data_IF_383745527769
#
_entry.id   IF_383745527769
#
_cell.length_a   1.000
_cell.length_b   1.000
_cell.length_c   1.000
_cell.angle_alpha   90.00
_cell.angle_beta   90.00
_cell.angle_gamma   90.00
#
_symmetry.space_group_name_H-M   'P 1'
#
loop_
_entity.id
_entity.type
_entity.pdbx_description
1 polymer ?
#
# COMPACT_ATOMS: atom_id res chain seq x y z
N UNK A 1 43.91 7.99 11.08
CA UNK A 1 42.81 8.55 9.47
C UNK A 1 42.16 7.10 9.05
N UNK A 2 43.13 6.18 8.80
CA UNK A 2 41.84 5.29 8.44
C UNK A 2 40.86 4.90 9.42
N UNK A 3 40.69 4.99 10.57
CA UNK A 3 39.63 4.71 11.16
C UNK A 3 38.23 5.87 10.57
N UNK A 4 39.12 7.20 10.46
CA UNK A 4 37.83 8.26 9.82
C UNK A 4 37.29 7.79 8.78
N UNK A 5 38.30 7.78 7.61
CA UNK A 5 37.64 7.22 6.03
C UNK A 5 36.97 6.25 6.05
N UNK A 6 37.12 4.74 7.38
CA UNK A 6 35.81 3.73 7.06
C UNK A 6 34.82 4.32 7.95
N UNK A 7 34.61 4.93 8.70
CA UNK A 7 33.14 5.70 9.11
C UNK A 7 32.35 6.56 8.04
N UNK A 8 33.67 7.38 7.41
CA UNK A 8 32.79 7.98 6.22
C UNK A 8 31.94 7.23 5.30
N UNK A 9 32.92 6.08 4.36
CA UNK A 9 32.10 5.27 3.80
C UNK A 9 31.13 4.36 4.12
N UNK A 10 30.73 3.84 5.14
CA UNK A 10 30.07 3.95 6.00
C UNK A 10 28.71 4.44 6.04
N UNK A 11 28.92 6.13 6.68
CA UNK A 11 27.92 6.94 6.46
C UNK A 11 27.23 7.29 5.18
N UNK A 12 27.93 7.46 4.08
CA UNK A 12 27.94 7.60 3.01
C UNK A 12 26.89 6.31 2.64
N UNK A 13 27.62 4.86 2.45
CA UNK A 13 26.67 3.54 1.97
C UNK A 13 24.86 3.91 2.72
N UNK A 14 24.77 4.11 3.78
CA UNK A 14 23.50 4.37 4.47
C UNK A 14 22.67 5.39 4.12
N UNK A 15 23.65 6.80 3.79
CA UNK A 15 22.84 7.25 3.01
C UNK A 15 22.42 7.10 1.93
N UNK A 16 22.92 6.06 0.55
CA UNK A 16 22.56 6.10 -0.60
C UNK A 16 21.23 4.51 -0.34
N UNK A 17 21.88 3.95 1.10
CA UNK A 17 20.36 2.69 1.24
C UNK A 17 19.06 3.57 1.56
N UNK A 18 19.27 4.44 2.12
CA UNK A 18 18.07 5.20 2.77
C UNK A 18 17.58 6.08 1.98
N UNK A 19 18.27 6.71 0.66
CA UNK A 19 17.61 7.70 -0.74
C UNK A 19 16.98 6.59 -1.54
N UNK A 20 17.55 4.93 -1.93
CA UNK A 20 16.97 4.00 -2.43
C UNK A 20 15.62 3.90 -2.01
N UNK A 21 15.62 3.41 -0.35
CA UNK A 21 14.12 3.38 0.12
C UNK A 21 13.30 4.30 -0.18
N UNK A 22 13.35 5.66 -0.14
CA UNK A 22 12.34 6.75 -0.35
C UNK A 22 11.71 6.82 -1.45
N UNK A 23 12.74 6.14 -2.56
CA UNK A 23 12.26 6.40 -3.98
C UNK A 23 11.32 5.55 -4.15
N UNK A 24 11.54 3.97 -3.80
CA UNK A 24 10.82 3.02 -3.79
C UNK A 24 9.28 2.99 -2.83
N UNK A 25 9.27 4.17 -1.95
CA UNK A 25 7.96 4.66 -1.30
C UNK A 25 7.66 5.52 -1.57
N UNK A 26 8.09 6.24 -2.44
CA UNK A 26 7.16 7.13 -2.96
C UNK A 26 6.89 6.83 -4.27
N UNK A 27 7.35 5.92 -5.11
CA UNK A 27 6.99 5.14 -6.54
C UNK A 27 5.61 4.69 -6.15
N UNK A 28 5.73 3.56 -5.07
CA UNK A 28 4.63 3.00 -4.68
C UNK A 28 3.46 3.90 -3.88
N UNK A 29 3.48 4.87 -3.42
CA UNK A 29 3.23 5.86 -3.18
C UNK A 29 1.94 6.86 -4.26
N UNK A 30 2.43 6.84 -4.89
CA UNK A 30 2.43 7.25 -6.39
C UNK A 30 1.24 6.08 -7.11
N UNK A 31 1.35 5.15 -7.16
CA UNK A 31 0.60 4.14 -8.11
C UNK A 31 -0.56 3.78 -6.89
N UNK A 32 -0.29 3.76 -5.55
CA UNK A 32 -1.60 3.77 -4.59
C UNK A 32 -2.31 4.74 -4.50
N UNK A 33 -1.78 5.95 -4.63
CA UNK A 33 -2.87 7.02 -4.91
C UNK A 33 -3.62 7.18 -6.71
N UNK A 34 -3.03 6.29 -7.44
CA UNK A 34 -3.63 6.28 -8.67
C UNK A 34 -4.68 5.43 -8.60
N UNK A 35 -4.45 4.22 -7.84
CA UNK A 35 -5.55 2.86 -7.81
C UNK A 35 -6.36 3.39 -7.67
N UNK A 36 -6.23 3.94 -6.15
CA UNK A 36 -8.03 5.04 -5.43
C UNK A 36 -8.60 5.59 -5.80
N UNK A 37 -7.74 6.80 -7.07
CA UNK A 37 -8.65 7.61 -7.59
C UNK A 37 -8.92 6.47 -8.81
N UNK A 38 -8.78 5.25 -9.36
CA UNK A 38 -9.58 4.80 -10.87
C UNK A 38 -10.44 4.04 -9.90
N UNK A 39 -10.19 3.61 -8.87
CA UNK A 39 -11.63 2.68 -7.26
C UNK A 39 -12.53 3.41 -7.57
N UNK A 40 -12.16 4.81 -7.38
CA UNK A 40 -13.60 5.68 -7.18
C UNK A 40 -13.99 6.16 -8.05
N UNK A 41 -13.50 6.35 -9.15
CA UNK A 41 -13.88 6.85 -10.40
C UNK A 41 -15.19 5.47 -11.27
N UNK A 42 -14.27 4.26 -10.96
CA UNK A 42 -15.31 3.01 -11.10
C UNK A 42 -16.56 2.55 -10.79
N UNK A 43 -16.46 3.22 -9.02
CA UNK A 43 -17.47 2.19 -8.18
C UNK A 43 -18.27 3.84 -8.08
N UNK A 44 -18.15 5.11 -8.24
CA UNK A 44 -18.34 6.44 -8.06
C UNK A 44 -19.84 6.46 -10.11
N UNK A 45 -18.50 6.33 -10.28
CA UNK A 45 -18.82 6.83 -12.02
C UNK A 45 -19.93 5.40 -12.10
N UNK A 46 -19.83 4.34 -12.05
CA UNK A 46 -20.99 3.39 -12.63
C UNK A 46 -22.49 4.11 -11.63
N UNK A 47 -22.53 5.07 -10.80
CA UNK A 47 -24.00 5.58 -10.35
C UNK A 47 -24.04 6.80 -11.23
N UNK A 48 -23.61 6.90 -12.32
CA UNK A 48 -24.18 8.31 -13.28
C UNK A 48 -25.23 7.40 -14.41
N UNK A 49 -26.35 7.61 -14.10
CA UNK A 49 -27.25 7.36 -15.67
C UNK A 49 -26.46 7.93 -16.66
N UNK A 50 -25.93 8.76 -17.19
CA UNK A 50 -25.57 9.40 -18.17
C UNK A 50 -24.46 8.64 -18.70
N UNK A 51 -23.21 8.14 -17.61
CA UNK A 51 -21.96 7.57 -17.95
C UNK A 51 -22.09 5.99 -18.54
N UNK A 52 -22.00 6.05 -19.85
CA UNK A 52 -22.24 4.58 -20.73
C UNK A 52 -20.72 3.78 -20.19
N UNK A 53 -19.99 3.77 -19.73
CA UNK A 53 -18.32 3.57 -19.48
C UNK A 53 -18.55 2.23 -18.50
N UNK A 54 -19.81 2.37 -18.03
CA UNK A 54 -19.20 1.80 -16.45
C UNK A 54 -20.75 0.68 -15.95
N UNK A 55 -21.83 0.95 -16.89
CA UNK A 55 -22.76 0.35 -16.58
C UNK A 55 -23.31 -1.10 -16.34
N UNK A 56 -22.00 -1.67 -16.66
CA UNK A 56 -22.25 -3.04 -16.05
C UNK A 56 -22.08 -3.57 -14.70
N UNK A 57 -21.08 -2.45 -13.80
CA UNK A 57 -20.97 -3.00 -12.48
C UNK A 57 -22.29 -1.82 -11.66
N UNK A 58 -22.61 -2.69 -10.79
CA UNK A 58 -24.14 -2.37 -9.85
C UNK A 58 -23.18 -0.88 -9.34
N UNK A 59 -24.33 0.12 -9.14
CA UNK A 59 -24.10 1.31 -8.39
C UNK A 59 -24.47 1.02 -6.70
N UNK A 60 -23.36 0.82 -6.28
CA UNK A 60 -22.94 0.26 -4.74
C UNK A 60 -22.60 1.59 -3.90
N UNK A 61 -22.03 2.11 -4.65
CA UNK A 61 -21.54 4.05 -3.88
C UNK A 61 -22.27 5.31 -4.27
N UNK A 62 -22.49 5.80 -2.76
CA UNK A 62 -23.20 7.20 -3.34
C UNK A 62 -21.21 7.94 -2.82
N UNK A 63 -21.32 9.20 -3.43
CA UNK A 63 -20.73 10.19 -2.81
C UNK A 63 -20.78 10.66 -1.60
N UNK A 64 -21.86 10.77 -1.13
CA UNK A 64 -23.01 11.25 0.39
C UNK A 64 -22.64 12.37 0.32
N UNK A 65 -22.31 13.48 -0.46
CA UNK A 65 -22.01 14.90 -0.76
C UNK A 65 -23.54 15.34 -2.15
N UNK A 66 -23.41 14.74 -2.76
CA UNK A 66 -24.88 14.98 -3.76
C UNK A 66 -25.66 14.28 -4.24
N UNK A 67 -25.79 13.25 -4.20
CA UNK A 67 -27.55 11.80 -3.13
C UNK A 67 -27.10 11.29 -2.24
N UNK A 68 -28.00 11.49 -1.42
CA UNK A 68 -28.62 10.11 -0.42
C UNK A 68 -28.88 8.91 -1.23
N UNK A 69 -28.02 7.94 -0.51
CA UNK A 69 -28.41 6.85 -1.52
C UNK A 69 -27.37 6.09 -2.13
N UNK A 70 -26.26 4.92 -0.60
CA UNK A 70 -25.61 4.04 -1.69
C UNK A 70 -25.35 2.99 -0.54
N UNK A 71 -25.34 1.69 -0.73
CA UNK A 71 -25.45 1.12 0.31
C UNK A 71 -23.82 1.09 1.37
N UNK A 72 -22.44 1.74 0.40
CA UNK A 72 -21.67 2.31 1.03
C UNK A 72 -21.29 3.22 0.27
N UNK A 73 -19.52 4.05 0.88
CA UNK A 73 -18.83 5.47 0.55
C UNK A 73 -18.09 4.97 -0.83
N UNK A 74 -18.05 5.97 -1.45
CA UNK A 74 -16.69 5.96 -2.68
C UNK A 74 -15.75 5.31 -2.32
N UNK A 75 -14.77 5.63 -1.13
CA UNK A 75 -13.54 5.52 -1.00
C UNK A 75 -13.93 3.84 0.33
N UNK A 76 -14.91 3.37 0.14
CA UNK A 76 -15.35 1.95 0.56
C UNK A 76 -14.28 1.00 0.26
N UNK A 77 -14.26 0.74 -1.50
CA UNK A 77 -14.03 -0.32 -1.96
C UNK A 77 -12.33 -0.12 -1.62
N UNK A 78 -11.61 0.95 -2.06
CA UNK A 78 -10.28 1.34 -1.59
C UNK A 78 -9.71 1.37 -0.43
N UNK A 79 -10.05 0.97 0.36
CA UNK A 79 -10.32 0.51 2.45
C UNK A 79 -10.25 -0.64 2.04
N UNK A 80 -11.23 -1.57 1.91
CA UNK A 80 -11.18 -2.50 2.25
C UNK A 80 -10.11 -3.41 1.20
N UNK A 81 -9.60 -2.66 -0.18
CA UNK A 81 -8.82 -3.72 -0.95
C UNK A 81 -7.50 -3.32 -0.18
N UNK A 82 -7.31 -1.86 0.02
CA UNK A 82 -5.82 -1.98 0.79
C UNK A 82 -5.53 -2.58 2.12
N UNK A 83 -7.03 -2.30 3.27
CA UNK A 83 -6.51 -3.31 4.13
C UNK A 83 -6.86 -4.44 4.39
N UNK A 84 -6.79 -5.68 3.13
CA UNK A 84 -6.74 -6.62 2.59
C UNK A 84 -5.22 -6.87 2.01
N UNK A 85 -5.32 -6.06 1.09
CA UNK A 85 -3.63 -6.62 0.76
C UNK A 85 -2.56 -6.06 1.92
N UNK A 86 -2.66 -5.06 2.83
CA UNK A 86 -1.97 -4.92 4.07
C UNK A 86 -1.81 -6.34 4.76
N UNK A 87 -3.51 -6.83 4.90
CA UNK A 87 -3.26 -8.52 5.84
C UNK A 87 -2.28 -9.41 5.41
N UNK A 88 -2.52 -9.41 3.78
CA UNK A 88 -2.01 -10.37 3.85
C UNK A 88 -0.19 -10.10 3.63
N UNK A 89 0.05 -8.74 3.22
CA UNK A 89 1.62 -8.65 3.42
C UNK A 89 1.95 -8.67 4.77
N UNK A 90 1.23 -8.08 5.69
CA UNK A 90 1.41 -8.31 6.92
C UNK A 90 2.81 -9.59 7.42
N UNK A 91 3.97 -9.20 8.15
CA UNK A 91 4.62 -9.93 8.99
C UNK A 91 4.15 -10.38 9.90
N UNK A 92 4.33 -11.00 10.48
CA UNK A 92 3.47 -12.00 11.66
C UNK A 92 5.23 -11.97 12.58
N UNK A 93 5.69 -11.23 13.74
CA UNK A 93 6.35 -11.15 14.77
C UNK A 93 7.08 -12.59 15.02
N UNK A 94 5.64 -13.07 15.62
CA UNK A 94 5.44 -14.59 15.91
C UNK A 94 6.48 -15.86 14.82
N UNK A 95 6.26 -15.66 13.09
CA UNK A 95 6.47 -15.94 12.43
C UNK A 95 8.11 -15.61 12.35
N UNK A 96 8.47 -14.27 12.05
CA UNK A 96 9.84 -14.03 12.22
C UNK A 96 10.68 -14.78 13.69
N UNK A 97 9.35 -15.49 14.82
CA UNK A 97 10.34 -15.59 16.42
C UNK A 97 10.39 -17.21 15.90
N UNK A 98 9.23 -17.93 15.23
CA UNK A 98 9.19 -19.16 14.90
C UNK A 98 10.67 -19.86 14.14
N UNK A 99 10.78 -18.80 13.47
CA UNK A 99 11.83 -18.93 11.69
C UNK A 99 12.98 -18.49 11.77
N UNK A 100 13.52 -17.62 13.60
CA UNK A 100 14.82 -17.02 13.73
C UNK A 100 16.00 -18.15 13.27
N UNK A 101 16.54 -18.64 11.82
CA UNK A 101 17.59 -18.86 12.15
C UNK A 101 18.28 -17.65 11.96
N UNK A 102 19.77 -17.65 11.94
CA UNK A 102 20.58 -16.88 12.39
C UNK A 102 20.76 -16.47 10.45
N UNK A 103 20.96 -17.38 9.68
CA UNK A 103 21.44 -17.45 8.12
C UNK A 103 20.54 -16.61 7.26
N UNK A 104 19.33 -16.31 7.72
CA UNK A 104 18.44 -15.66 6.80
C UNK A 104 17.42 -13.96 7.00
N UNK A 105 17.93 -13.15 6.13
CA UNK A 105 18.15 -12.01 6.04
C UNK A 105 16.43 -11.16 5.73
N UNK A 106 15.58 -12.17 5.26
CA UNK A 106 14.59 -11.83 4.83
C UNK A 106 13.31 -11.76 5.76
N UNK A 107 12.25 -10.67 6.13
CA UNK A 107 11.00 -10.82 6.64
C UNK A 107 10.33 -11.38 6.15
N UNK A 108 9.78 -12.43 6.91
CA UNK A 108 8.90 -13.66 6.94
C UNK A 108 7.31 -13.02 6.31
N UNK A 109 6.52 -13.15 4.66
CA UNK A 109 5.40 -12.75 4.85
C UNK A 109 4.14 -13.77 4.85
N UNK A 110 3.37 -13.66 5.05
CA UNK A 110 2.39 -15.00 4.90
C UNK A 110 2.01 -15.42 3.52
N UNK A 111 1.93 -14.89 2.72
CA UNK A 111 1.29 -14.62 1.17
C UNK A 111 2.93 -15.62 0.30
N UNK A 112 4.04 -15.62 0.96
CA UNK A 112 5.07 -16.13 -0.12
C UNK A 112 6.05 -16.69 0.28
N UNK A 113 6.40 -17.94 -0.64
CA UNK A 113 7.17 -18.96 0.08
C UNK A 113 8.86 -18.63 0.75
N UNK A 114 9.49 -19.06 1.24
CA UNK A 114 10.32 -18.62 2.17
C UNK A 114 12.04 -19.15 0.88
N UNK A 115 11.71 -19.57 -0.48
CA UNK A 115 12.64 -19.80 -1.12
C UNK A 115 12.49 -18.50 -2.46
N UNK A 116 11.61 -17.68 -2.16
CA UNK A 116 11.09 -16.46 -3.26
C UNK A 116 12.46 -15.56 -3.23
N UNK A 117 12.86 -14.93 -3.66
CA UNK A 117 14.26 -13.79 -3.71
C UNK A 117 13.10 -12.27 -3.29
N UNK A 118 12.21 -12.18 -3.51
CA UNK A 118 11.13 -11.16 -3.24
C UNK A 118 10.62 -10.97 -1.68
N UNK A 119 11.38 -12.35 -1.07
CA UNK A 119 11.46 -12.04 0.87
C UNK A 119 12.77 -11.38 1.11
N UNK A 120 13.60 -11.16 0.30
CA UNK A 120 14.84 -10.56 0.65
C UNK A 120 14.62 -9.25 0.06
N UNK A 121 14.05 -8.77 -0.64
CA UNK A 121 14.24 -7.22 -1.17
C UNK A 121 13.55 -6.65 0.20
N UNK A 122 13.72 -5.64 1.06
CA UNK A 122 13.74 -5.34 2.11
C UNK A 122 12.42 -3.96 1.26
N UNK A 123 13.27 -2.85 0.84
CA UNK A 123 12.74 -1.56 0.37
C UNK A 123 11.39 -2.09 -0.50
N UNK A 124 11.44 -3.00 -1.52
CA UNK A 124 10.25 -3.03 -1.96
C UNK A 124 8.34 -3.80 -1.17
N UNK A 125 9.12 -4.39 -0.22
CA UNK A 125 7.77 -4.89 1.00
C UNK A 125 7.66 -3.62 1.54
N UNK A 126 8.42 -3.15 1.93
CA UNK A 126 8.37 -1.31 2.78
C UNK A 126 7.38 -0.31 1.66
N UNK A 127 7.94 -0.30 0.29
CA UNK A 127 7.23 0.72 -0.34
C UNK A 127 5.76 0.02 -0.45
N UNK A 128 5.47 -1.46 -1.18
CA UNK A 128 4.14 -1.95 -0.91
C UNK A 128 3.25 -1.58 0.18
N UNK A 129 3.88 -2.46 1.34
CA UNK A 129 2.85 -2.35 2.83
C UNK A 129 2.73 -0.41 3.27
N UNK A 130 4.06 -0.04 3.12
CA UNK A 130 4.00 1.57 3.48
C UNK A 130 3.43 2.51 3.00
N UNK A 131 4.21 2.69 1.56
CA UNK A 131 3.35 3.60 0.31
C UNK A 131 2.41 3.05 -0.43
N UNK A 132 2.57 2.20 -1.15
CA UNK A 132 1.21 1.28 -1.95
C UNK A 132 0.06 1.43 -0.68
N UNK A 133 -0.17 0.32 0.14
CA UNK A 133 -1.75 0.21 0.96
C UNK A 133 -1.62 1.52 1.83
N UNK A 134 -0.57 2.03 2.24
CA UNK A 134 -1.18 3.36 2.69
C UNK A 134 -1.65 4.51 2.18
N UNK A 135 -1.37 4.51 0.48
CA UNK A 135 -2.23 5.71 -0.22
C UNK A 135 -3.08 5.49 -0.96
N UNK A 136 -3.11 4.23 -0.95
CA UNK A 136 -4.77 3.21 -1.68
C UNK A 136 -5.74 3.52 -0.65
N UNK A 137 -5.36 3.55 0.84
CA UNK A 137 -6.45 3.68 2.15
C UNK A 137 -6.50 5.31 2.05
N UNK A 138 -7.69 5.62 2.75
CA UNK A 138 -7.93 7.10 2.80
C UNK A 138 -8.73 7.18 4.12
N UNK A 139 -8.79 7.37 5.38
CA UNK A 139 -9.38 8.02 6.46
C UNK A 139 -10.42 9.61 6.44
N UNK A 140 -9.37 10.48 5.52
CA UNK A 140 -9.53 11.70 5.45
C UNK A 140 -10.50 11.85 4.43
N UNK A 141 -10.46 11.22 3.39
CA UNK A 141 -12.03 11.26 2.23
C UNK A 141 -13.05 10.54 2.81
N UNK A 142 -12.78 9.51 3.65
CA UNK A 142 -14.14 8.44 4.66
C UNK A 142 -14.64 9.32 5.33
N UNK A 143 -13.94 9.98 6.09
CA UNK A 143 -14.83 11.15 7.30
C UNK A 143 -15.77 12.24 6.53
N UNK A 144 -15.05 12.98 5.43
CA UNK A 144 -15.72 13.66 4.57
C UNK A 144 -16.68 13.24 3.79
N UNK A 145 -17.31 12.09 3.96
CA UNK A 145 -18.07 11.45 3.15
C UNK A 145 -19.38 10.80 4.42
N UNK A 146 -18.63 10.57 5.65
CA UNK A 146 -19.66 10.54 7.12
C UNK A 146 -20.10 11.64 7.55
N UNK A 147 -19.77 12.85 7.67
CA UNK A 147 -20.20 14.24 7.85
C UNK A 147 -21.02 14.80 6.74
#
# INVERSE_FOLDING_TARGET
ESLKLTGLIIKMSTYIDEFRLILHLCSWAQLGVLTRAYLEQVFGGACNPNSHKWKWIPCVTSPGLTRYGGVAFTSTPSNIVGSFIMGILSASDILAAVFRNPSYKGIPMAILPKTSSLQTYTPFLMGLRTGYCGSLTTLSSWILQMV
#
